data_IF_274565955284
#
_entry.id   IF_274565955284
#
_cell.length_a   1.000
_cell.length_b   1.000
_cell.length_c   1.000
_cell.angle_alpha   90.00
_cell.angle_beta   90.00
_cell.angle_gamma   90.00
#
_symmetry.space_group_name_H-M   'P 1'
#
loop_
_entity.id
_entity.type
_entity.pdbx_description
1 polymer ?
#
# COMPACT_ATOMS: atom_id res chain seq x y z
N UNK A 1 -4.74 -10.88 26.49
CA UNK A 1 -4.02 -10.43 25.68
C UNK A 1 -2.91 -10.99 24.65
N UNK A 2 -2.95 -11.50 23.87
CA UNK A 2 -2.02 -11.88 23.17
C UNK A 2 -0.70 -10.77 23.11
N UNK A 3 0.26 -11.22 23.19
CA UNK A 3 1.64 -10.37 23.29
C UNK A 3 1.38 -9.76 21.44
N UNK A 4 2.16 -8.58 21.47
CA UNK A 4 2.21 -7.86 19.90
C UNK A 4 3.56 -8.59 19.30
N UNK A 5 3.24 -9.35 18.26
CA UNK A 5 4.56 -10.20 17.42
C UNK A 5 4.87 -9.40 16.11
N UNK A 6 6.14 -9.37 15.71
CA UNK A 6 6.74 -8.98 14.48
C UNK A 6 6.30 -9.22 13.62
N UNK A 7 5.77 -8.33 12.83
CA UNK A 7 5.59 -8.89 11.31
C UNK A 7 6.04 -8.19 10.35
N UNK A 8 6.60 -8.62 9.30
CA UNK A 8 6.65 -7.90 7.98
C UNK A 8 5.85 -7.83 7.00
N UNK A 9 5.56 -6.75 6.53
CA UNK A 9 4.55 -6.51 6.00
C UNK A 9 5.14 -5.86 4.27
N UNK A 10 4.47 -6.48 3.14
CA UNK A 10 4.65 -6.36 1.99
C UNK A 10 3.25 -6.44 1.11
N UNK A 11 3.06 -5.11 0.13
CA UNK A 11 2.14 -5.33 -0.70
C UNK A 11 2.59 -5.30 -2.16
N UNK A 12 1.48 -5.35 -3.15
CA UNK A 12 1.60 -4.73 -4.34
C UNK A 12 0.05 -4.52 -4.86
N UNK A 13 0.54 -3.29 -6.04
CA UNK A 13 -0.70 -2.64 -6.67
C UNK A 13 -0.23 -3.11 -7.75
N UNK A 14 -1.91 -2.70 -8.53
CA UNK A 14 -2.01 -2.55 -10.35
C UNK A 14 -1.28 -1.07 -10.82
N UNK A 15 -0.79 -1.11 -11.36
CA UNK A 15 -0.60 0.48 -12.63
C UNK A 15 -1.50 0.74 -13.46
N UNK A 16 -2.22 1.59 -13.69
CA UNK A 16 -2.61 1.85 -14.82
C UNK A 16 -2.71 2.90 -15.45
N UNK A 17 -2.96 3.59 -16.66
CA UNK A 17 -3.52 4.88 -17.18
C UNK A 17 -4.55 5.93 -16.25
N UNK A 18 -5.20 5.37 -15.58
CA UNK A 18 -5.92 6.12 -14.71
C UNK A 18 -6.40 6.05 -13.30
N UNK A 19 -4.76 5.90 -12.63
CA UNK A 19 -4.53 5.50 -11.08
C UNK A 19 -4.32 6.91 -10.73
N UNK A 20 -4.22 7.24 -9.19
CA UNK A 20 -3.80 8.11 -8.47
C UNK A 20 -2.92 7.63 -7.96
N UNK A 21 -2.41 8.82 -7.21
CA UNK A 21 -1.04 8.95 -6.59
C UNK A 21 -1.28 8.78 -5.05
N UNK A 22 -1.21 7.89 -4.64
CA UNK A 22 -1.64 7.28 -2.94
C UNK A 22 -0.62 7.03 -1.76
N UNK A 23 -0.98 7.70 -0.46
CA UNK A 23 -0.58 7.39 0.63
C UNK A 23 -1.13 6.15 1.49
N UNK A 24 -0.18 5.31 1.65
CA UNK A 24 -0.43 4.22 2.81
C UNK A 24 -0.40 4.75 4.37
N UNK A 25 -0.79 4.57 5.07
CA UNK A 25 -0.67 4.14 6.73
C UNK A 25 -1.36 3.00 7.11
N UNK A 26 -0.54 3.11 8.72
CA UNK A 26 -0.89 1.47 9.09
C UNK A 26 -1.27 2.42 10.59
N UNK A 27 -2.69 1.95 11.00
CA UNK A 27 -3.30 2.51 12.55
C UNK A 27 -2.80 4.33 12.07
N UNK A 28 -3.06 5.04 11.03
CA UNK A 28 -3.27 6.39 10.46
C UNK A 28 -1.19 6.81 10.70
N UNK A 29 -0.60 6.02 10.87
CA UNK A 29 1.09 6.13 10.36
C UNK A 29 1.39 6.18 9.19
N UNK A 30 2.14 7.23 8.35
CA UNK A 30 2.52 6.91 6.74
C UNK A 30 3.47 5.77 6.75
N UNK A 31 3.51 5.02 5.75
CA UNK A 31 4.19 4.24 5.15
C UNK A 31 4.45 4.41 4.43
N UNK A 32 5.77 4.85 4.42
CA UNK A 32 7.15 5.50 3.28
C UNK A 32 6.53 6.47 2.80
N UNK A 33 6.34 6.69 1.69
CA UNK A 33 6.48 8.02 0.70
C UNK A 33 5.32 7.90 -0.02
N UNK A 34 4.39 8.84 -0.64
CA UNK A 34 3.53 8.56 -1.73
C UNK A 34 3.82 7.71 -2.80
N UNK A 35 3.08 6.88 -3.58
CA UNK A 35 3.54 5.98 -4.59
C UNK A 35 2.39 6.36 -5.97
N UNK A 36 3.31 7.15 -6.81
CA UNK A 36 2.62 7.24 -8.14
C UNK A 36 1.75 5.64 -9.18
N UNK A 37 0.79 5.17 -9.04
CA UNK A 37 0.41 4.65 -9.47
C UNK A 37 0.44 4.25 -11.14
N UNK A 38 0.59 5.87 -11.88
CA UNK A 38 0.13 5.94 -13.73
C UNK A 38 1.58 4.83 -13.59
N UNK A 39 0.78 4.09 -14.83
CA UNK A 39 1.47 3.65 -16.02
C UNK A 39 0.53 3.60 -17.43
N UNK A 40 1.45 3.84 -18.69
CA UNK A 40 1.08 3.77 -19.74
C UNK A 40 0.66 2.17 -19.98
N UNK A 41 -0.39 1.69 -19.94
CA UNK A 41 -0.48 0.14 -19.80
C UNK A 41 -0.95 -0.38 -18.43
N UNK A 42 -1.26 -1.58 -18.36
CA UNK A 42 -1.30 -2.34 -17.10
C UNK A 42 -0.02 -3.38 -16.59
N UNK A 43 0.49 -3.08 -15.98
CA UNK A 43 1.58 -3.83 -14.97
C UNK A 43 1.19 -3.52 -13.35
N UNK A 44 2.04 -4.49 -12.37
CA UNK A 44 1.85 -4.82 -11.21
C UNK A 44 3.26 -3.75 -10.90
N UNK A 45 3.30 -3.00 -9.80
CA UNK A 45 4.59 -2.33 -8.95
C UNK A 45 5.77 -3.11 -8.58
N UNK A 46 5.26 -4.62 -9.04
CA UNK A 46 6.47 -5.57 -8.23
C UNK A 46 6.01 -5.29 -6.72
N UNK A 47 6.23 -6.30 -5.63
CA UNK A 47 6.47 -6.60 -4.29
C UNK A 47 7.19 -5.02 -3.88
N UNK A 48 6.41 -4.18 -2.84
CA UNK A 48 6.67 -2.95 -2.09
C UNK A 48 6.93 -3.40 -0.55
N UNK A 49 8.13 -3.15 -0.33
CA UNK A 49 8.32 -3.14 1.18
C UNK A 49 7.80 -2.33 2.18
N UNK A 50 6.94 -2.62 2.89
CA UNK A 50 6.02 -1.55 3.88
C UNK A 50 6.56 -1.75 5.41
N UNK A 51 8.14 -2.63 5.80
CA UNK A 51 8.87 -2.76 6.97
C UNK A 51 7.87 -3.87 7.62
N UNK A 52 8.96 -3.85 8.76
CA UNK A 52 8.40 -4.80 10.38
C UNK A 52 7.35 -3.72 11.13
N UNK A 53 6.75 -4.50 11.68
CA UNK A 53 5.21 -4.21 12.84
C UNK A 53 5.31 -4.78 13.82
N UNK A 54 4.94 -3.81 15.26
CA UNK A 54 4.79 -5.08 15.90
C UNK A 54 3.06 -4.76 15.96
N UNK A 55 2.16 -6.09 15.43
CA UNK A 55 1.04 -6.17 15.16
C UNK A 55 0.89 -7.69 16.66
N UNK A 56 -0.06 -6.66 17.85
CA UNK A 56 -1.03 -7.47 18.35
C UNK A 56 -2.11 -8.63 17.66
N UNK A 57 -3.02 -9.31 18.28
CA UNK A 57 -3.89 -10.23 17.88
C UNK A 57 -5.15 -8.98 17.93
N UNK A 58 -6.23 -8.99 16.87
CA UNK A 58 -7.02 -8.04 16.58
C UNK A 58 -6.74 -7.75 15.34
N UNK A 59 -7.86 -6.78 14.85
CA UNK A 59 -7.96 -6.24 14.09
C UNK A 59 -6.68 -4.93 13.90
N UNK A 60 -6.22 -4.53 12.45
CA UNK A 60 -5.72 -3.62 12.15
C UNK A 60 -6.08 -2.88 10.76
N UNK A 61 -5.73 -1.52 10.88
CA UNK A 61 -6.48 -0.70 9.53
C UNK A 61 -5.28 -0.57 8.67
N UNK A 62 -4.89 -0.82 7.89
CA UNK A 62 -4.19 -0.27 6.75
C UNK A 62 -5.17 0.44 5.21
N UNK A 63 -4.83 1.78 5.53
CA UNK A 63 -5.54 2.75 5.18
C UNK A 63 -4.53 3.63 3.64
N UNK A 64 -5.44 3.95 2.84
CA UNK A 64 -5.20 4.21 1.55
C UNK A 64 -5.74 5.57 0.98
N UNK A 65 -4.51 7.09 0.91
CA UNK A 65 -5.71 7.89 0.47
C UNK A 65 -4.96 8.45 -0.42
N UNK A 66 -5.82 8.92 -1.55
CA UNK A 66 -5.56 8.80 -2.74
C UNK A 66 -5.14 10.48 -2.90
N UNK A 67 -4.07 11.18 -2.91
CA UNK A 67 -3.48 12.21 -2.66
C UNK A 67 -3.26 13.35 -4.07
N UNK A 68 -3.50 12.73 -5.27
CA UNK A 68 -3.66 13.32 -6.66
C UNK A 68 -3.50 11.76 -7.87
N UNK A 69 -3.28 12.68 -8.69
CA UNK A 69 -2.87 11.79 -10.13
C UNK A 69 -1.75 12.55 -10.25
N UNK A 70 -0.98 11.56 -11.25
CA UNK A 70 -0.28 12.08 -12.22
C UNK A 70 -0.85 12.79 -13.42
N UNK A 71 0.21 14.09 -13.71
CA UNK A 71 -0.14 15.21 -14.79
C UNK A 71 -0.56 14.36 -16.33
N UNK A 72 -0.23 12.79 -16.12
CA UNK A 72 -0.17 12.11 -17.61
C UNK A 72 -1.47 11.37 -17.75
N UNK A 73 -2.11 10.92 -16.41
CA UNK A 73 -3.47 10.34 -16.18
C UNK A 73 -4.39 10.50 -16.58
N UNK A 74 -5.29 9.78 -16.92
CA UNK A 74 -6.65 9.81 -17.10
C UNK A 74 -7.21 10.14 -15.57
N UNK A 75 -7.92 11.38 -15.21
CA UNK A 75 -8.14 11.74 -13.53
C UNK A 75 -9.63 10.67 -13.19
N UNK A 76 -9.58 9.07 -13.21
CA UNK A 76 -10.60 8.48 -13.16
C UNK A 76 -9.74 8.23 -10.73
N UNK A 77 -8.71 8.58 -10.33
CA UNK A 77 -8.37 8.53 -8.98
C UNK A 77 -8.31 6.70 -8.94
N UNK A 78 -7.98 5.93 -9.52
CA UNK A 78 -8.11 4.66 -9.25
C UNK A 78 -7.34 4.12 -8.73
N UNK A 79 -7.62 3.43 -8.03
CA UNK A 79 -6.93 2.32 -6.70
C UNK A 79 -7.05 0.54 -6.67
N UNK A 80 -5.76 0.39 -7.07
CA UNK A 80 -6.02 -1.37 -7.44
C UNK A 80 -4.71 -2.16 -6.46
N UNK A 81 -5.44 -3.03 -5.67
CA UNK A 81 -4.55 -3.66 -4.75
C UNK A 81 -4.59 -5.02 -5.09
N UNK A 82 -2.87 -5.09 -5.24
CA UNK A 82 -3.32 -7.08 -5.62
C UNK A 82 -3.15 -7.85 -4.71
N UNK A 83 -2.58 -7.36 -3.69
CA UNK A 83 -2.29 -8.53 -2.50
C UNK A 83 -1.44 -7.42 -1.25
N UNK A 84 -2.14 -7.72 -0.07
CA UNK A 84 -1.17 -7.54 1.17
C UNK A 84 -0.73 -8.58 1.66
N UNK A 85 0.57 -9.06 1.89
CA UNK A 85 1.25 -10.00 2.77
C UNK A 85 1.88 -9.41 4.22
N UNK A 86 1.62 -10.71 5.14
CA UNK A 86 1.92 -10.72 6.45
C UNK A 86 3.32 -11.76 6.58
N UNK A 87 3.82 -11.54 6.90
CA UNK A 87 5.01 -12.75 7.10
C UNK A 87 5.54 -12.69 8.98
N UNK A 88 5.88 -13.55 9.81
CA UNK A 88 6.34 -13.57 10.90
C UNK A 88 7.54 -12.87 10.41
N UNK A 89 8.27 -12.39 11.40
CA UNK A 89 9.60 -11.44 11.62
C UNK A 89 9.91 -11.73 12.47
N UNK A 90 11.18 -12.62 13.03
CA UNK A 90 12.23 -13.05 14.21
C UNK A 90 12.68 -11.23 14.52
#
# INVERSE_FOLDING_TARGET
>A
MRPAVRHHLSTQFTKAVDYGIVQLALEGQKLGPPIDLFNNGVIGTGELDLGTHELAAGEHRLSVEILGANEQAVRSYMFGLDYVKLLPAN
#
